data_IF_903277557441
#
_entry.id   IF_903277557441
#
_cell.length_a   1.000
_cell.length_b   1.000
_cell.length_c   1.000
_cell.angle_alpha   90.00
_cell.angle_beta   90.00
_cell.angle_gamma   90.00
#
_symmetry.space_group_name_H-M   'P 1'
#
loop_
_entity.id
_entity.type
_entity.pdbx_description
1 polymer ?
#
# COMPACT_ATOMS: atom_id res chain seq x y z
N UNK A 1 -15.62 3.49 25.70
CA UNK A 1 -14.83 3.18 24.51
C UNK A 1 -14.50 2.69 23.34
N UNK A 2 -14.96 0.98 24.40
CA UNK A 2 -14.87 0.14 23.36
C UNK A 2 -15.75 -0.18 22.15
N UNK A 3 -17.12 0.02 22.43
CA UNK A 3 -17.94 0.37 21.19
C UNK A 3 -18.18 1.42 20.37
N UNK A 4 -17.14 2.50 20.84
CA UNK A 4 -17.08 3.70 20.18
C UNK A 4 -16.30 3.45 18.78
N UNK A 5 -15.53 2.82 19.32
CA UNK A 5 -14.40 2.43 18.18
C UNK A 5 -14.88 1.68 17.26
N UNK A 6 -15.49 0.59 17.33
CA UNK A 6 -16.38 -0.45 16.25
C UNK A 6 -16.69 0.55 15.11
N UNK A 7 -17.50 1.79 15.32
CA UNK A 7 -18.12 2.17 14.06
C UNK A 7 -17.87 3.72 13.86
N UNK A 8 -16.11 4.18 14.30
CA UNK A 8 -16.00 4.93 13.64
C UNK A 8 -14.69 4.34 12.16
N UNK A 9 -15.46 5.65 11.22
CA UNK A 9 -14.83 5.79 9.92
C UNK A 9 -14.38 6.95 10.18
N UNK A 10 -12.61 6.92 9.95
CA UNK A 10 -11.74 8.66 10.04
C UNK A 10 -11.14 8.80 8.55
N UNK A 11 -11.32 9.70 8.18
CA UNK A 11 -10.73 9.96 6.90
C UNK A 11 -9.96 11.55 7.39
N UNK A 12 -8.37 10.68 7.33
CA UNK A 12 -7.65 11.51 7.45
C UNK A 12 -6.97 12.04 6.10
N UNK A 13 -7.08 13.82 5.95
CA UNK A 13 -6.36 14.57 4.80
C UNK A 13 -5.65 13.83 3.92
N UNK A 14 -5.80 13.35 2.60
CA UNK A 14 -5.37 12.44 1.92
C UNK A 14 -5.16 10.77 2.00
N UNK A 15 -5.54 10.11 3.35
CA UNK A 15 -5.20 8.83 3.56
C UNK A 15 -6.85 8.05 3.72
N UNK A 16 -6.58 6.97 2.83
CA UNK A 16 -7.56 6.14 2.69
C UNK A 16 -8.50 6.37 4.14
N UNK A 17 -9.75 5.82 4.08
CA UNK A 17 -10.63 6.12 5.36
C UNK A 17 -10.06 4.64 6.29
N UNK A 18 -9.56 5.12 7.43
CA UNK A 18 -9.32 3.90 8.64
C UNK A 18 -10.69 3.36 9.41
N UNK A 19 -10.42 2.29 9.12
CA UNK A 19 -11.42 1.44 9.45
C UNK A 19 -11.51 -0.21 11.01
N UNK A 20 -12.23 -0.64 11.04
CA UNK A 20 -11.82 -1.55 11.89
C UNK A 20 -12.96 -2.48 11.96
N UNK A 21 -12.17 -4.46 11.03
CA UNK A 21 -13.18 -4.96 11.07
C UNK A 21 -14.16 -5.72 11.60
N UNK A 22 -15.19 -6.71 11.88
CA UNK A 22 -15.71 -6.99 13.10
C UNK A 22 -15.12 -7.82 14.36
N UNK A 23 -14.00 -8.44 13.99
CA UNK A 23 -13.19 -8.96 14.59
C UNK A 23 -12.07 -7.99 15.36
N UNK A 24 -12.19 -6.50 15.47
CA UNK A 24 -11.68 -5.74 15.75
C UNK A 24 -10.24 -5.24 14.86
N UNK A 25 -9.86 -5.87 14.26
CA UNK A 25 -8.17 -5.84 13.19
C UNK A 25 -8.23 -4.52 12.36
N UNK A 26 -7.45 -4.23 12.38
CA UNK A 26 -7.34 -2.38 11.38
C UNK A 26 -6.95 -2.78 10.22
N UNK A 27 -7.97 -2.78 9.63
CA UNK A 27 -8.06 -2.45 7.77
C UNK A 27 -7.93 -1.43 7.48
N UNK A 28 -6.46 -1.59 6.78
CA UNK A 28 -5.91 -0.17 5.83
C UNK A 28 -5.39 -0.82 4.16
N UNK A 29 -5.56 0.14 3.48
CA UNK A 29 -4.67 -0.04 2.53
C UNK A 29 -3.26 0.06 3.03
N UNK A 30 -2.22 -0.78 1.55
CA UNK A 30 -0.96 -1.24 1.91
C UNK A 30 -0.48 -0.39 0.76
N UNK A 31 0.76 0.24 0.74
CA UNK A 31 1.28 0.71 -0.48
C UNK A 31 2.59 -0.55 -0.60
N UNK A 32 2.97 -0.35 -1.83
CA UNK A 32 4.09 -1.81 -2.38
C UNK A 32 5.21 -1.16 -2.80
N UNK A 33 6.10 -1.43 -2.31
CA UNK A 33 7.38 -0.05 -2.34
C UNK A 33 8.39 -1.24 -3.01
N UNK A 34 9.31 -0.55 -4.21
CA UNK A 34 10.02 -1.18 -5.21
C UNK A 34 11.83 -0.50 -4.63
N UNK A 35 12.66 -1.08 -3.92
CA UNK A 35 13.69 -0.40 -3.76
C UNK A 35 14.53 -0.66 -4.62
N UNK A 36 14.77 1.12 -5.10
CA UNK A 36 15.47 1.19 -6.18
C UNK A 36 17.15 2.08 -5.95
N UNK A 37 17.98 1.40 -6.62
CA UNK A 37 19.42 2.58 -6.43
C UNK A 37 19.09 3.71 -7.84
N UNK A 38 19.04 5.06 -6.99
CA UNK A 38 19.13 6.04 -8.12
C UNK A 38 20.01 6.41 -8.57
N UNK A 39 20.83 7.62 -9.12
CA UNK A 39 21.51 8.54 -9.55
C UNK A 39 22.60 9.01 -8.34
N UNK A 40 23.43 8.44 -8.35
CA UNK A 40 24.45 8.60 -7.07
C UNK A 40 24.82 7.63 -5.85
N UNK A 41 24.08 6.68 -6.56
CA UNK A 41 24.37 5.41 -5.87
C UNK A 41 23.14 5.48 -4.40
N UNK A 42 22.41 6.23 -4.65
CA UNK A 42 21.32 6.34 -3.29
C UNK A 42 19.94 5.43 -3.38
N UNK A 43 19.85 4.56 -2.51
CA UNK A 43 18.78 3.62 -2.55
C UNK A 43 17.79 4.78 -2.31
N UNK A 44 16.56 4.44 -2.99
CA UNK A 44 15.12 4.91 -2.53
C UNK A 44 14.09 3.70 -2.49
N UNK A 45 13.03 4.11 -1.98
CA UNK A 45 12.08 3.51 -1.73
C UNK A 45 10.47 4.24 -2.51
N UNK A 46 10.32 3.29 -3.48
CA UNK A 46 9.49 4.01 -4.88
C UNK A 46 7.88 3.62 -4.30
N UNK A 47 7.22 4.14 -4.32
CA UNK A 47 5.85 3.25 -4.59
C UNK A 47 5.57 2.89 -6.15
N UNK A 48 5.15 1.34 -6.14
CA UNK A 48 4.77 1.20 -7.28
C UNK A 48 3.63 0.43 -7.53
N UNK A 49 3.04 0.49 -6.43
CA UNK A 49 1.33 -0.05 -6.52
C UNK A 49 0.72 0.27 -4.99
N UNK A 50 -0.12 -0.79 -4.82
CA UNK A 50 -0.85 -0.65 -3.68
C UNK A 50 -1.87 -1.72 -3.38
N UNK A 51 -2.29 -2.42 -2.03
CA UNK A 51 -3.28 -3.61 -1.90
C UNK A 51 -4.43 -2.76 -1.37
N UNK A 52 -5.68 -3.10 -1.93
CA UNK A 52 -6.62 -2.67 -0.74
C UNK A 52 -7.66 -3.50 -0.74
N UNK A 53 -7.57 -4.52 0.70
CA UNK A 53 -8.11 -5.36 1.01
C UNK A 53 -9.44 -5.80 0.93
N UNK A 54 -9.93 -4.14 1.04
CA UNK A 54 -12.19 -4.46 0.87
C UNK A 54 -12.05 -4.49 -0.68
N UNK A 55 -11.41 -4.35 -1.80
CA UNK A 55 -11.59 -4.28 -3.31
C UNK A 55 -12.01 -5.34 -3.86
N UNK A 56 -12.63 -5.71 -4.78
CA UNK A 56 -13.24 -6.64 -5.23
C UNK A 56 -11.54 -7.67 -5.23
N UNK A 57 -12.04 -8.99 -5.54
CA UNK A 57 -10.87 -9.69 -5.57
C UNK A 57 -9.86 -9.30 -6.74
N UNK A 58 -10.18 -9.07 -7.93
CA UNK A 58 -9.43 -8.53 -9.07
C UNK A 58 -8.85 -7.44 -8.89
N UNK A 59 -9.53 -6.48 -8.42
CA UNK A 59 -9.03 -4.96 -8.13
C UNK A 59 -8.64 -4.79 -6.51
N UNK A 60 -8.38 -5.72 -5.88
CA UNK A 60 -7.77 -5.90 -4.58
C UNK A 60 -5.93 -5.50 -4.68
N UNK A 61 -5.25 -5.77 -5.64
CA UNK A 61 -4.00 -5.54 -6.08
C UNK A 61 -3.81 -4.72 -7.37
N UNK A 62 -3.32 -3.26 -6.95
CA UNK A 62 -2.85 -2.49 -8.18
C UNK A 62 -1.72 -2.21 -8.75
N UNK A 63 -0.87 -2.44 -9.45
CA UNK A 63 0.39 -2.57 -9.42
C UNK A 63 1.03 -1.95 -10.71
N UNK A 64 2.07 -1.06 -10.78
CA UNK A 64 2.35 -0.44 -12.14
C UNK A 64 3.97 -0.92 -12.63
N UNK A 65 3.91 -2.08 -13.41
CA UNK A 65 4.88 -2.85 -14.20
C UNK A 65 5.68 -1.95 -14.24
N UNK A 66 5.71 -0.93 -14.99
CA UNK A 66 6.27 -0.06 -15.88
C UNK A 66 7.46 0.78 -14.66
N UNK A 67 7.15 0.94 -13.05
CA UNK A 67 7.54 1.49 -12.05
C UNK A 67 9.02 0.85 -11.88
N UNK A 68 8.49 -1.00 -11.61
CA UNK A 68 9.67 -2.23 -11.13
C UNK A 68 10.37 -1.82 -11.53
N UNK A 69 11.53 -2.03 -11.22
CA UNK A 69 13.08 -2.21 -11.33
C UNK A 69 13.25 -3.40 -10.86
N UNK A 70 13.73 -4.69 -12.23
CA UNK A 70 14.18 -5.94 -11.87
C UNK A 70 15.40 -5.89 -11.77
N UNK A 71 16.44 -6.42 -10.79
CA UNK A 71 17.51 -6.87 -10.90
C UNK A 71 17.79 -7.95 -11.60
N UNK A 72 17.67 -8.06 -12.77
CA UNK A 72 18.42 -9.18 -13.82
C UNK A 72 19.28 -9.26 -14.57
N UNK A 73 19.88 -9.99 -14.94
CA UNK A 73 21.32 -10.41 -15.89
C UNK A 73 21.66 -8.93 -16.76
N UNK A 74 20.50 -8.19 -17.72
CA UNK A 74 20.55 -7.68 -18.40
C UNK A 74 20.59 -6.20 -17.74
N UNK A 75 20.44 -5.92 -16.35
CA UNK A 75 20.64 -4.74 -15.77
C UNK A 75 20.96 -4.57 -14.60
N UNK A 76 22.23 -5.21 -14.86
CA UNK A 76 23.66 -5.50 -14.22
C UNK A 76 24.26 -4.21 -13.92
#
# INVERSE_FOLDING_TARGET
LHLHLKNVSYTRNGSPALSFNEKGEFVNQYEIVNLQLGPGRIWSWNIVGNYVPWALPDQRLIVTPEKIIWKTRRNK
#
